data_IF_984681215879
#
_entry.id   IF_984681215879
#
_cell.length_a   1.000
_cell.length_b   1.000
_cell.length_c   1.000
_cell.angle_alpha   90.00
_cell.angle_beta   90.00
_cell.angle_gamma   90.00
#
_symmetry.space_group_name_H-M   'P 1'
#
loop_
_entity.id
_entity.type
_entity.pdbx_description
1 polymer ?
#
# COMPACT_ATOMS: atom_id res chain seq x y z
N UNK A 1 -7.54 -7.03 -8.12
CA UNK A 1 -7.01 -6.08 -7.87
C UNK A 1 -6.12 -5.57 -8.58
N UNK A 2 -6.60 -4.09 -9.32
CA UNK A 2 -5.50 -3.24 -10.51
C UNK A 2 -4.34 -2.36 -9.80
N UNK A 3 -4.80 -2.25 -8.27
CA UNK A 3 -3.69 -1.20 -7.54
C UNK A 3 -2.47 -1.89 -6.81
N UNK A 4 -2.52 -3.19 -7.06
CA UNK A 4 -1.15 -4.05 -6.62
C UNK A 4 -0.10 -3.74 -7.90
N UNK A 5 0.12 -3.95 -8.91
CA UNK A 5 0.66 -3.08 -10.06
C UNK A 5 1.52 -1.92 -9.84
N UNK A 6 0.69 -1.21 -9.78
CA UNK A 6 1.11 0.15 -9.56
C UNK A 6 1.66 0.42 -8.00
N UNK A 7 1.55 0.23 -7.04
CA UNK A 7 2.04 -0.04 -5.64
C UNK A 7 3.49 -0.89 -6.48
N UNK A 8 4.01 -1.70 -6.53
CA UNK A 8 4.67 -2.67 -7.24
C UNK A 8 5.49 -1.96 -7.61
N UNK A 9 5.08 -0.90 -8.85
CA UNK A 9 6.12 0.01 -10.07
C UNK A 9 6.83 1.14 -8.82
N UNK A 10 5.87 1.93 -7.99
CA UNK A 10 6.24 3.07 -6.68
C UNK A 10 7.32 2.12 -5.98
N UNK A 11 7.54 0.96 -5.73
CA UNK A 11 8.30 0.53 -4.59
C UNK A 11 9.44 -0.06 -5.70
N UNK A 12 9.50 -0.82 -6.59
CA UNK A 12 10.62 -1.05 -7.70
C UNK A 12 11.23 0.62 -7.84
N UNK A 13 10.81 1.72 -8.18
CA UNK A 13 10.72 3.11 -8.65
C UNK A 13 11.66 3.35 -7.59
N UNK A 14 11.48 3.64 -6.07
CA UNK A 14 11.71 4.39 -5.15
C UNK A 14 12.40 3.84 -3.85
N UNK A 15 12.49 2.32 -3.92
CA UNK A 15 13.20 1.90 -2.94
C UNK A 15 14.54 2.17 -2.19
N UNK A 16 15.35 2.36 -3.78
CA UNK A 16 16.69 2.75 -3.53
C UNK A 16 17.19 4.41 -3.15
N UNK A 17 15.84 4.64 -2.78
CA UNK A 17 15.95 6.55 -2.52
C UNK A 17 15.18 6.43 -0.88
N UNK A 18 15.01 5.18 -0.66
CA UNK A 18 13.92 5.17 0.95
C UNK A 18 13.00 5.08 0.61
N UNK A 19 12.31 4.74 -0.02
CA UNK A 19 10.57 4.55 0.05
C UNK A 19 10.76 3.04 0.61
N UNK A 20 9.60 3.42 1.50
CA UNK A 20 9.39 1.66 2.29
C UNK A 20 7.76 1.74 1.67
N UNK A 21 7.63 0.59 1.20
CA UNK A 21 6.15 0.09 1.09
C UNK A 21 5.82 -1.38 2.37
N UNK A 22 4.70 -1.11 2.91
CA UNK A 22 3.91 -1.97 3.88
C UNK A 22 2.45 -2.40 3.00
N UNK A 23 2.43 -3.63 2.23
CA UNK A 23 0.95 -3.95 2.45
C UNK A 23 0.38 -4.30 3.94
N UNK A 24 -1.04 -3.78 3.47
CA UNK A 24 -1.74 -4.09 5.13
C UNK A 24 -2.67 -5.28 4.33
N UNK A 25 -2.85 -6.46 4.84
CA UNK A 25 -4.34 -7.07 3.98
C UNK A 25 -5.18 -7.43 5.07
N UNK A 26 -6.43 -6.29 5.28
CA UNK A 26 -7.29 -6.26 6.10
C UNK A 26 -8.43 -7.70 5.25
N UNK A 27 -9.04 -8.67 5.20
CA UNK A 27 -9.40 -9.95 5.45
C UNK A 27 -11.26 -9.02 4.82
N UNK A 28 -11.81 -9.04 3.73
CA UNK A 28 -12.96 -8.74 3.25
C UNK A 28 -13.42 -10.26 3.56
N UNK A 29 -13.87 -11.10 3.80
CA UNK A 29 -14.21 -12.33 3.39
C UNK A 29 -13.40 -13.51 4.43
N UNK A 30 -14.11 -14.31 5.46
CA UNK A 30 -13.19 -15.38 5.90
C UNK A 30 -12.51 -16.36 5.42
N UNK A 31 -12.73 -16.73 4.39
CA UNK A 31 -11.46 -17.55 3.55
C UNK A 31 -10.17 -16.59 3.22
N UNK A 32 -10.06 -15.68 3.37
CA UNK A 32 -8.96 -14.57 3.25
C UNK A 32 -7.81 -14.39 4.35
N UNK A 33 -8.39 -15.01 5.36
CA UNK A 33 -8.05 -15.19 7.33
C UNK A 33 -6.98 -16.34 6.83
N UNK A 34 -6.86 -16.93 5.74
CA UNK A 34 -5.97 -18.12 5.67
C UNK A 34 -4.22 -17.48 5.64
N UNK A 35 -3.47 -17.53 6.16
CA UNK A 35 -1.77 -16.90 6.04
C UNK A 35 -1.61 -17.46 4.71
N UNK A 36 -1.45 -19.02 4.25
CA UNK A 36 -1.37 -19.64 2.90
C UNK A 36 -2.13 -18.88 1.92
N UNK A 37 -3.26 -18.49 1.60
CA UNK A 37 -3.75 -17.82 0.84
C UNK A 37 -3.34 -16.49 0.29
N UNK A 38 -2.99 -16.53 1.54
CA UNK A 38 -2.46 -14.90 1.32
C UNK A 38 -0.89 -14.65 0.67
N UNK A 39 -0.08 -15.93 1.23
CA UNK A 39 1.34 -16.46 0.51
C UNK A 39 1.02 -16.43 -0.89
N UNK A 40 0.14 -17.44 -1.24
CA UNK A 40 0.25 -18.15 -2.40
C UNK A 40 -0.29 -16.67 -3.23
N UNK A 41 -1.49 -15.57 -2.75
CA UNK A 41 -1.60 -14.32 -3.65
C UNK A 41 0.04 -13.45 -3.93
N UNK A 42 0.38 -13.32 -2.46
CA UNK A 42 1.94 -12.59 -2.92
C UNK A 42 2.55 -13.31 -3.86
N UNK A 43 2.93 -14.21 -3.88
CA UNK A 43 3.91 -15.02 -4.90
C UNK A 43 3.38 -15.16 -6.42
N UNK A 44 1.90 -15.00 -6.46
CA UNK A 44 0.75 -15.54 -7.93
C UNK A 44 1.20 -13.80 -8.44
N UNK A 45 0.97 -12.65 -7.45
CA UNK A 45 0.94 -11.32 -7.71
C UNK A 45 2.28 -10.52 -7.72
N UNK A 46 3.44 -11.14 -7.38
CA UNK A 46 4.77 -10.79 -7.62
C UNK A 46 4.86 -9.29 -6.84
N UNK A 47 4.52 -9.79 -5.38
CA UNK A 47 3.87 -8.68 -4.53
C UNK A 47 5.94 -8.64 -3.62
N UNK A 48 7.07 -7.51 -3.73
CA UNK A 48 8.16 -7.64 -3.43
C UNK A 48 8.17 -7.06 -2.06
N UNK A 49 7.44 -6.29 -1.72
CA UNK A 49 7.52 -5.73 -0.08
C UNK A 49 6.80 -6.72 1.09
N UNK A 50 6.92 -5.74 1.93
CA UNK A 50 6.44 -6.98 3.27
C UNK A 50 5.03 -6.43 3.32
N UNK A 51 4.20 -7.77 3.81
CA UNK A 51 2.86 -7.45 3.80
C UNK A 51 2.57 -8.30 5.40
N UNK A 52 1.81 -7.50 6.06
CA UNK A 52 1.12 -7.14 7.31
C UNK A 52 -0.28 -8.29 7.36
N UNK A 53 -0.81 -9.44 8.44
CA UNK A 53 -2.09 -10.09 8.18
C UNK A 53 -2.70 -8.94 9.12
N UNK A 54 -3.61 -8.32 8.74
CA UNK A 54 -4.40 -7.36 10.10
C UNK A 54 -5.92 -7.97 9.82
N UNK A 55 -5.88 -9.70 10.26
CA UNK A 55 -6.71 -10.49 10.59
C UNK A 55 -8.27 -10.30 11.57
N UNK A 56 -7.70 -9.28 12.41
CA UNK A 56 -8.45 -8.47 13.56
C UNK A 56 -8.61 -6.71 13.38
N UNK A 57 -8.65 -6.24 12.52
CA UNK A 57 -8.73 -4.84 11.72
C UNK A 57 -7.98 -4.23 12.67
N UNK A 58 -7.44 -4.27 13.62
CA UNK A 58 -6.46 -3.47 14.66
C UNK A 58 -5.77 -2.70 14.06
N UNK A 59 -5.17 -2.66 12.60
CA UNK A 59 -4.46 -1.40 12.26
C UNK A 59 -4.99 -0.64 11.00
N UNK A 60 -6.70 -1.71 11.07
CA UNK A 60 -7.71 -1.22 9.55
C UNK A 60 -8.45 0.20 10.98
N UNK A 61 -8.39 -0.28 12.08
CA UNK A 61 -9.09 0.47 12.66
C UNK A 61 -8.22 1.83 13.44
N UNK A 62 -7.42 1.58 13.51
CA UNK A 62 -6.29 2.51 14.31
C UNK A 62 -5.87 3.36 13.51
N UNK A 63 -5.89 3.23 11.77
CA UNK A 63 -5.82 4.61 10.30
C UNK A 63 -7.18 4.55 10.18
N UNK A 64 -8.49 3.92 11.06
CA UNK A 64 -9.74 4.42 10.71
C UNK A 64 -10.22 4.37 9.62
N UNK A 65 -9.80 3.62 8.63
CA UNK A 65 -9.82 3.32 7.13
C UNK A 65 -11.42 2.61 7.09
N UNK A 66 -11.72 2.78 5.71
CA UNK A 66 -13.31 2.76 5.49
C UNK A 66 -13.25 1.94 4.61
N UNK A 67 -12.49 1.65 3.55
CA UNK A 67 -12.04 1.16 1.66
C UNK A 67 -11.10 0.20 1.54
N UNK A 68 -11.53 -0.13 0.52
CA UNK A 68 -10.30 -1.16 -0.22
C UNK A 68 -10.61 -0.61 -1.57
N UNK A 69 -9.39 -0.12 -2.32
CA UNK A 69 -7.73 -0.30 -1.48
C UNK A 69 -8.02 1.57 -1.19
N UNK A 70 -6.87 1.68 -0.21
CA UNK A 70 -6.63 2.63 0.50
C UNK A 70 -5.26 2.63 0.41
N UNK A 71 -4.70 3.91 0.76
CA UNK A 71 -3.21 4.23 0.67
C UNK A 71 -2.96 5.23 1.51
N UNK A 72 -2.04 5.15 2.47
CA UNK A 72 -1.24 6.63 3.18
C UNK A 72 0.15 6.50 2.79
N UNK A 73 0.33 7.83 2.44
CA UNK A 73 1.92 8.45 2.69
C UNK A 73 2.60 9.11 3.78
N UNK A 74 3.56 8.37 4.44
CA UNK A 74 3.88 8.94 5.64
C UNK A 74 5.75 9.32 5.41
N UNK A 75 5.83 10.65 6.36
CA UNK A 75 7.07 10.81 5.97
C UNK A 75 8.19 10.52 6.74
N UNK A 76 9.13 11.14 6.62
CA UNK A 76 10.64 10.84 7.77
C UNK A 76 10.11 11.27 9.37
N UNK A 77 9.36 11.93 9.56
CA UNK A 77 8.74 12.24 10.88
C UNK A 77 7.80 11.27 11.23
N UNK A 78 7.34 10.43 10.27
CA UNK A 78 5.82 9.47 10.98
C UNK A 78 4.65 10.97 10.85
N UNK A 79 4.49 11.52 9.84
CA UNK A 79 3.64 12.43 9.85
C UNK A 79 2.70 11.67 8.56
N UNK A 80 1.55 11.29 8.61
CA UNK A 80 1.05 11.23 6.92
C UNK A 80 0.80 12.74 6.47
N UNK A 81 1.00 12.50 4.97
CA UNK A 81 1.74 13.72 4.41
C UNK A 81 0.19 13.47 3.42
N UNK A 82 -0.29 12.19 2.61
CA UNK A 82 -1.64 11.97 1.36
C UNK A 82 -2.46 10.75 2.09
N UNK A 83 -3.42 10.82 1.67
CA UNK A 83 -4.11 9.45 1.78
C UNK A 83 -4.94 9.51 0.48
N UNK A 84 -5.42 8.11 -0.31
CA UNK A 84 -5.85 7.90 -1.68
C UNK A 84 -6.75 6.66 -0.99
N UNK A 85 -7.93 6.94 -1.75
CA UNK A 85 -8.53 6.49 -1.34
C UNK A 85 -9.49 5.34 -3.05
N UNK A 86 -9.69 4.46 -2.76
CA UNK A 86 -9.89 3.78 -4.28
C UNK A 86 -8.67 3.33 -5.24
N UNK A 87 -9.07 3.04 -6.40
CA UNK A 87 -7.45 2.04 -7.69
C UNK A 87 -6.95 3.12 -7.78
N UNK A 88 -5.80 2.45 -7.61
CA UNK A 88 -4.64 3.48 -8.06
C UNK A 88 -3.82 2.96 -9.12
N UNK A 89 -3.64 3.70 -10.41
CA UNK A 89 -3.49 3.39 -11.79
C UNK A 89 -2.46 4.52 -12.17
N UNK A 90 -1.44 4.09 -13.19
CA UNK A 90 -0.74 4.88 -13.75
C UNK A 90 -0.97 6.16 -14.45
N UNK A 91 -3.00 5.58 -14.90
CA UNK A 91 -3.42 6.55 -15.58
C UNK A 91 -4.40 7.50 -14.89
N UNK A 92 -4.37 7.31 -13.46
CA UNK A 92 -4.79 8.18 -12.31
C UNK A 92 -4.59 9.10 -12.07
N UNK A 93 -4.93 10.63 -11.64
CA UNK A 93 -5.11 11.50 -11.06
C UNK A 93 -4.17 11.38 -9.85
N UNK A 94 -4.40 10.44 -9.08
CA UNK A 94 -3.95 10.24 -7.79
C UNK A 94 -2.17 9.25 -7.73
N UNK A 95 -2.14 8.68 -9.25
CA UNK A 95 -0.81 8.39 -9.20
C UNK A 95 -0.20 9.49 -9.56
N UNK A 96 -0.20 10.33 -10.37
CA UNK A 96 0.69 11.59 -10.82
C UNK A 96 0.65 12.64 -8.97
N UNK A 97 -0.32 12.78 -8.22
CA UNK A 97 -0.09 13.04 -6.75
C UNK A 97 0.69 12.27 -6.24
N UNK A 98 0.72 10.77 -6.21
CA UNK A 98 1.53 10.62 -5.11
C UNK A 98 2.69 10.70 -5.52
N UNK A 99 3.02 9.99 -6.85
CA UNK A 99 4.38 10.19 -7.13
C UNK A 99 5.53 11.69 -7.07
N UNK A 100 4.48 12.98 -7.44
CA UNK A 100 5.56 14.19 -6.36
C UNK A 100 5.61 14.13 -5.38
N UNK A 101 4.44 13.63 -4.48
CA UNK A 101 4.75 13.88 -3.40
C UNK A 101 5.96 12.79 -2.84
N UNK A 102 6.10 11.48 -2.97
CA UNK A 102 7.22 10.84 -3.10
C UNK A 102 8.26 11.58 -3.19
N UNK A 103 8.64 12.50 -4.41
CA UNK A 103 9.84 13.21 -4.85
C UNK A 103 9.96 13.69 -4.26
N UNK A 104 8.94 14.59 -3.61
CA UNK A 104 9.49 15.94 -2.47
C UNK A 104 9.81 15.21 -1.40
N UNK A 105 9.16 14.11 -0.61
CA UNK A 105 9.40 13.71 0.53
C UNK A 105 10.74 13.27 0.76
N UNK A 106 11.43 12.67 -0.35
CA UNK A 106 12.61 11.82 -0.46
C UNK A 106 13.83 13.24 -0.39
N UNK A 107 13.89 14.01 -0.55
CA UNK A 107 14.36 15.50 -0.96
C UNK A 107 14.37 16.15 0.08
N UNK A 108 13.47 15.99 1.19
CA UNK A 108 13.65 16.46 2.32
C UNK A 108 14.53 15.91 3.10
#
# INVERSE_FOLDING_TARGET
MRTIPAVRELHQRYQAQGLVVIGVHSPEFQHEHAVNNVKDAIARLDVPYPVALDNDFATWNAFRNRYWPALYLIDKRGVMRYTHIGELRQSTAGWTEVTELIETLLKE
#
